data_IF_538345264853
#
_entry.id   IF_538345264853
#
_cell.length_a   1.000
_cell.length_b   1.000
_cell.length_c   1.000
_cell.angle_alpha   90.00
_cell.angle_beta   90.00
_cell.angle_gamma   90.00
#
_symmetry.space_group_name_H-M   'P 1'
#
loop_
_entity.id
_entity.type
_entity.pdbx_description
1 polymer ?
#
# COMPACT_ATOMS: atom_id res chain seq x y z
N UNK A 1 4.73 -26.31 -11.53
CA UNK A 1 4.59 -26.01 -10.30
C UNK A 1 3.54 -27.23 -9.87
N UNK A 2 4.28 -27.54 -8.35
CA UNK A 2 3.93 -28.82 -7.72
C UNK A 2 2.92 -28.58 -6.50
N UNK A 3 2.10 -28.94 -5.53
CA UNK A 3 1.90 -29.27 -4.34
C UNK A 3 2.64 -29.77 -3.52
N UNK A 4 3.41 -29.92 -2.98
CA UNK A 4 3.74 -30.87 -2.01
C UNK A 4 3.54 -31.54 -0.52
N UNK A 5 3.21 -30.43 -0.15
CA UNK A 5 2.19 -30.12 1.51
C UNK A 5 1.25 -29.07 1.01
N UNK A 6 0.23 -29.85 1.34
CA UNK A 6 -1.52 -29.14 1.17
C UNK A 6 -1.18 -28.19 2.79
N UNK A 7 -1.85 -27.07 2.77
CA UNK A 7 -2.15 -26.00 3.89
C UNK A 7 -2.59 -26.73 5.00
N UNK A 8 -1.88 -26.82 6.30
CA UNK A 8 -1.88 -27.07 7.57
C UNK A 8 -2.25 -25.62 8.14
N UNK A 9 -3.21 -25.61 9.35
CA UNK A 9 -3.18 -24.24 10.06
C UNK A 9 -2.12 -24.62 11.32
N UNK A 10 -1.45 -23.76 12.03
CA UNK A 10 -0.44 -23.87 13.06
C UNK A 10 -0.93 -23.02 13.80
N UNK A 11 -0.76 -23.08 15.46
CA UNK A 11 -1.34 -21.23 15.98
C UNK A 11 0.15 -21.21 16.55
N UNK A 12 0.38 -19.84 16.42
CA UNK A 12 1.52 -19.41 17.23
C UNK A 12 1.73 -19.25 18.30
N UNK A 13 3.03 -19.64 18.81
CA UNK A 13 3.53 -20.36 20.44
C UNK A 13 3.20 -19.27 21.47
N UNK A 14 2.82 -18.17 21.31
CA UNK A 14 2.73 -17.03 21.96
C UNK A 14 1.55 -16.63 22.77
N UNK A 15 0.19 -17.58 22.11
CA UNK A 15 -1.14 -17.53 22.24
C UNK A 15 -1.90 -16.02 21.99
N UNK A 16 -1.41 -14.99 20.89
CA UNK A 16 -1.55 -14.58 20.46
C UNK A 16 -3.09 -14.34 20.36
N UNK A 17 -3.62 -15.54 19.61
CA UNK A 17 -4.96 -15.39 19.19
C UNK A 17 -4.43 -15.84 17.90
N UNK A 18 -3.44 -15.45 17.11
CA UNK A 18 -3.35 -16.04 15.60
C UNK A 18 -3.04 -17.16 15.19
N UNK A 19 -3.43 -17.46 14.26
CA UNK A 19 -3.71 -18.34 13.16
C UNK A 19 -2.18 -18.27 11.26
N UNK A 20 -1.56 -19.26 11.75
CA UNK A 20 -0.45 -19.22 10.14
C UNK A 20 -1.75 -20.80 9.66
N UNK A 21 -1.63 -20.36 8.63
CA UNK A 21 -1.90 -21.20 7.77
C UNK A 21 -0.38 -21.88 6.71
N UNK A 22 -0.13 -22.38 6.20
CA UNK A 22 0.81 -22.75 5.47
C UNK A 22 0.76 -23.83 4.95
N UNK A 23 1.53 -23.91 3.47
CA UNK A 23 1.77 -24.97 2.50
C UNK A 23 3.01 -24.56 1.91
N UNK A 24 3.58 -25.77 0.93
CA UNK A 24 4.48 -25.84 0.30
C UNK A 24 4.71 -26.27 -1.24
N UNK A 25 5.04 -25.93 -1.87
CA UNK A 25 5.26 -26.46 -3.44
C UNK A 25 6.89 -26.54 -4.10
N UNK A 26 6.97 -26.88 -5.54
CA UNK A 26 8.08 -27.46 -6.02
C UNK A 26 7.84 -27.35 -7.21
N UNK A 27 9.11 -27.03 -8.00
CA UNK A 27 9.31 -26.47 -9.68
C UNK A 27 8.79 -25.11 -9.68
N UNK A 28 9.45 -24.41 -8.42
CA UNK A 28 9.14 -23.09 -8.76
C UNK A 28 9.91 -22.03 -9.47
N UNK A 29 9.30 -21.33 -10.04
CA UNK A 29 10.23 -20.66 -11.17
C UNK A 29 10.31 -19.00 -11.22
N UNK A 30 10.69 -18.22 -11.84
CA UNK A 30 11.11 -16.80 -12.04
C UNK A 30 9.84 -15.84 -12.07
N UNK A 31 9.11 -16.15 -12.81
CA UNK A 31 7.48 -15.76 -12.95
C UNK A 31 6.52 -16.62 -12.12
N UNK A 32 6.66 -17.55 -11.27
CA UNK A 32 5.75 -18.19 -10.32
C UNK A 32 5.15 -17.26 -9.19
N UNK A 33 3.74 -16.76 -9.94
CA UNK A 33 3.08 -16.20 -8.26
C UNK A 33 2.38 -17.34 -8.06
N UNK A 34 2.59 -16.55 -6.32
CA UNK A 34 1.23 -17.06 -5.34
C UNK A 34 0.57 -16.59 -5.26
N UNK A 35 -1.00 -17.33 -5.09
CA UNK A 35 -1.65 -15.78 -4.68
C UNK A 35 -2.52 -17.12 -3.42
N UNK A 36 -3.16 -16.20 -2.34
CA UNK A 36 -4.21 -16.66 -1.15
C UNK A 36 -5.31 -16.06 -1.51
N UNK A 37 -6.79 -17.08 -1.34
CA UNK A 37 -7.63 -16.47 -1.40
C UNK A 37 -8.73 -17.09 -0.33
N UNK A 38 -9.88 -16.37 0.24
CA UNK A 38 -10.69 -16.42 0.93
C UNK A 38 -11.73 -16.49 0.99
N UNK A 39 -12.90 -17.43 0.38
CA UNK A 39 -14.23 -18.24 -0.31
C UNK A 39 -13.93 -17.23 -1.54
N UNK A 40 -13.08 -17.71 -2.43
CA UNK A 40 -12.97 -17.71 -3.97
C UNK A 40 -12.19 -16.08 -3.99
N UNK A 41 -12.63 -15.24 -2.46
CA UNK A 41 -12.15 -13.91 -3.25
C UNK A 41 -10.27 -13.92 -2.48
N UNK A 42 -9.96 -13.07 -4.11
CA UNK A 42 -8.09 -13.20 -3.85
C UNK A 42 -7.62 -12.22 -2.57
N UNK A 43 -6.85 -12.22 -1.45
CA UNK A 43 -6.52 -12.18 -0.06
C UNK A 43 -5.39 -11.23 -0.38
N UNK A 44 -4.45 -12.32 -0.55
CA UNK A 44 -2.97 -11.86 -0.60
C UNK A 44 -1.83 -12.36 -2.05
N UNK A 45 -1.05 -11.15 -2.54
CA UNK A 45 0.00 -11.79 -3.67
C UNK A 45 1.58 -12.36 -3.46
N UNK A 46 2.09 -13.02 -3.95
CA UNK A 46 3.05 -13.40 -3.26
C UNK A 46 4.22 -13.59 -4.53
N UNK A 47 5.66 -12.93 -5.42
CA UNK A 47 6.20 -13.54 -6.18
C UNK A 47 6.99 -14.43 -5.37
N UNK A 48 7.42 -15.38 -6.32
CA UNK A 48 8.53 -15.90 -5.42
C UNK A 48 9.48 -16.18 -6.55
N UNK A 49 10.84 -16.19 -6.15
CA UNK A 49 12.03 -16.33 -6.89
C UNK A 49 12.62 -18.06 -7.28
N UNK A 50 12.86 -18.02 -8.47
CA UNK A 50 13.05 -19.19 -9.21
C UNK A 50 13.85 -20.68 -7.93
N UNK A 51 13.68 -20.95 -7.76
CA UNK A 51 13.46 -22.26 -6.79
C UNK A 51 13.44 -21.71 -5.30
N UNK A 52 12.56 -20.90 -5.21
CA UNK A 52 12.00 -20.96 -3.52
C UNK A 52 10.62 -21.60 -3.32
N UNK A 53 11.53 -22.60 -2.81
CA UNK A 53 10.61 -24.16 -2.48
C UNK A 53 10.49 -23.89 -0.77
N UNK A 54 10.67 -22.68 -0.49
CA UNK A 54 9.95 -22.55 1.28
C UNK A 54 8.72 -22.28 1.44
N UNK A 55 8.63 -22.64 2.56
CA UNK A 55 6.98 -22.61 3.10
C UNK A 55 6.36 -20.76 2.54
N UNK A 56 5.04 -21.47 2.12
CA UNK A 56 4.24 -20.56 1.88
C UNK A 56 3.01 -20.28 2.67
N UNK A 57 3.52 -19.10 3.73
CA UNK A 57 2.13 -18.58 5.26
C UNK A 57 1.44 -17.66 4.92
N UNK A 58 0.61 -17.75 5.50
CA UNK A 58 -0.56 -16.43 5.74
C UNK A 58 -0.98 -16.60 7.64
N UNK A 59 -0.52 -15.64 8.17
CA UNK A 59 -0.86 -15.41 8.84
C UNK A 59 -2.59 -14.68 8.87
N UNK A 60 -3.66 -15.22 10.26
CA UNK A 60 -4.76 -14.86 10.27
C UNK A 60 -4.64 -14.26 11.65
N UNK A 61 -5.29 -12.50 11.74
CA UNK A 61 -4.93 -12.07 13.26
C UNK A 61 -5.41 -12.03 13.74
N UNK A 62 -5.99 -12.75 15.14
CA UNK A 62 -7.07 -12.71 16.29
C UNK A 62 -8.20 -13.14 16.00
N UNK A 63 -7.52 -14.80 15.63
CA UNK A 63 -8.69 -16.01 14.68
C UNK A 63 -10.37 -15.74 15.37
N UNK A 64 -11.41 -15.66 14.73
CA UNK A 64 -12.48 -15.84 15.14
C UNK A 64 -13.55 -16.69 13.99
N UNK A 65 -14.70 -16.46 14.60
CA UNK A 65 -16.09 -16.80 13.45
C UNK A 65 -15.81 -16.01 12.46
N UNK A 66 -15.55 -15.14 12.05
CA UNK A 66 -15.55 -13.98 10.92
C UNK A 66 -14.56 -14.57 10.00
N UNK A 67 -13.28 -15.44 10.81
CA UNK A 67 -12.40 -15.46 9.90
C UNK A 67 -12.70 -17.23 8.81
N UNK A 68 -13.61 -17.67 9.73
CA UNK A 68 -14.26 -19.21 8.85
C UNK A 68 -14.45 -19.24 7.56
N UNK A 69 -14.24 -20.39 7.01
CA UNK A 69 -14.34 -20.05 5.54
C UNK A 69 -13.39 -21.14 4.54
N UNK A 70 -13.22 -21.16 3.44
CA UNK A 70 -12.29 -22.10 1.97
C UNK A 70 -11.20 -21.08 2.20
N UNK A 71 -10.20 -21.96 2.96
CA UNK A 71 -8.66 -20.57 2.54
C UNK A 71 -8.08 -21.69 1.31
N UNK A 72 -7.95 -20.67 0.13
CA UNK A 72 -7.08 -21.75 -1.16
C UNK A 72 -5.51 -20.95 -1.36
N UNK A 73 -4.58 -21.64 -1.53
CA UNK A 73 -3.53 -21.24 -2.05
C UNK A 73 -2.99 -22.21 -2.98
N UNK A 74 -3.48 -21.02 -4.57
CA UNK A 74 -3.18 -21.12 -5.76
C UNK A 74 -1.69 -20.59 -6.36
N UNK A 75 -0.33 -21.72 -7.35
CA UNK A 75 0.07 -20.48 -7.91
C UNK A 75 0.31 -21.17 -9.06
N UNK A 76 0.61 -19.99 -9.64
CA UNK A 76 0.93 -20.23 -11.77
C UNK A 76 2.11 -19.70 -11.97
N UNK A 77 2.69 -20.31 -12.75
CA UNK A 77 3.08 -20.11 -14.14
C UNK A 77 2.95 -20.24 -14.76
N UNK A 78 3.89 -20.01 -16.21
CA UNK A 78 4.20 -20.10 -17.32
C UNK A 78 3.39 -21.79 -18.04
N UNK A 79 4.16 -22.74 -17.25
CA UNK A 79 3.89 -24.61 -17.35
C UNK A 79 2.61 -25.05 -16.40
N UNK A 80 1.38 -23.78 -16.28
CA UNK A 80 0.18 -24.63 -15.37
C UNK A 80 0.05 -23.51 -13.94
N UNK A 81 -1.06 -24.29 -13.44
CA UNK A 81 -1.53 -23.35 -12.33
C UNK A 81 -1.63 -25.20 -11.66
N UNK A 82 -0.93 -25.11 -10.25
CA UNK A 82 -1.46 -25.93 -8.82
C UNK A 82 -1.55 -25.46 -7.91
N UNK A 83 -2.99 -26.04 -7.26
CA UNK A 83 -3.83 -25.46 -5.71
C UNK A 83 -3.93 -26.32 -4.92
N UNK A 84 -4.14 -25.90 -3.76
CA UNK A 84 -4.52 -26.73 -2.28
C UNK A 84 -5.33 -25.54 -1.25
N UNK A 85 -6.17 -26.66 -0.89
CA UNK A 85 -7.42 -25.60 -0.17
C UNK A 85 -7.10 -25.78 1.08
N UNK A 86 -8.32 -25.46 2.24
CA UNK A 86 -8.36 -25.61 3.51
C UNK A 86 -9.59 -25.22 3.65
N UNK A 87 -10.85 -25.92 4.78
CA UNK A 87 -11.76 -25.81 5.41
C UNK A 87 -11.29 -24.91 6.95
N UNK A 88 -11.57 -23.55 7.36
CA UNK A 88 -11.17 -23.78 8.72
C UNK A 88 -12.83 -23.37 9.05
N UNK A 89 -13.66 -24.34 9.68
CA UNK A 89 -14.94 -24.60 10.55
C UNK A 89 -14.60 -23.87 12.02
N UNK A 90 -15.71 -23.50 12.49
CA UNK A 90 -15.98 -23.49 13.62
C UNK A 90 -15.84 -24.46 14.64
N UNK A 91 -15.98 -25.56 14.35
CA UNK A 91 -15.44 -26.73 14.71
C UNK A 91 -13.39 -26.98 14.83
N UNK A 92 -12.67 -26.60 13.64
CA UNK A 92 -11.33 -25.94 13.95
C UNK A 92 -10.52 -25.37 14.68
N UNK A 93 -11.83 -24.06 14.68
CA UNK A 93 -11.35 -23.20 15.40
C UNK A 93 -11.26 -22.77 16.97
N UNK A 94 -12.78 -23.89 17.20
CA UNK A 94 -12.69 -24.42 18.92
C UNK A 94 -12.00 -25.00 19.45
N UNK A 95 -10.95 -25.86 18.52
CA UNK A 95 -9.57 -25.95 18.82
C UNK A 95 -8.22 -25.24 19.21
N UNK A 96 -8.38 -24.04 18.97
CA UNK A 96 -7.32 -22.78 19.40
C UNK A 96 -7.62 -22.09 20.59
N UNK A 97 -6.21 -21.80 21.38
CA UNK A 97 -6.58 -21.29 22.82
C UNK A 97 -6.84 -19.81 22.38
N UNK A 98 -7.53 -19.55 23.03
CA UNK A 98 -8.23 -17.91 23.08
C UNK A 98 -7.01 -16.94 23.99
N UNK A 99 -6.38 -16.45 23.87
CA UNK A 99 -5.76 -14.71 25.04
C UNK A 99 -7.18 -14.39 26.14
N UNK A 100 -7.02 -15.06 27.12
CA UNK A 100 -8.09 -14.10 28.40
C UNK A 100 -7.62 -12.50 27.93
N UNK A 101 -8.38 -11.31 28.10
CA UNK A 101 -8.03 -10.54 28.01
C UNK A 101 -7.42 -9.98 29.36
N UNK A 102 -6.95 -9.19 29.22
CA UNK A 102 -5.89 -8.66 30.25
C UNK A 102 -6.45 -7.19 30.60
N UNK A 103 -7.21 -6.87 31.61
CA UNK A 103 -7.92 -5.54 31.91
C UNK A 103 -6.91 -4.29 31.79
N UNK A 104 -5.16 -4.99 31.97
CA UNK A 104 -4.30 -3.97 32.33
C UNK A 104 -4.06 -3.31 30.27
N UNK A 105 -3.89 -2.14 30.23
CA UNK A 105 -3.78 -1.11 29.62
C UNK A 105 -2.40 -1.19 28.80
N UNK A 106 -2.13 -1.08 27.40
CA UNK A 106 -1.17 -1.71 26.15
C UNK A 106 -0.67 -0.12 26.37
N UNK A 107 1.37 -0.66 26.05
CA UNK A 107 2.21 0.48 25.93
C UNK A 107 2.07 0.69 24.33
N UNK A 108 2.11 1.89 23.63
CA UNK A 108 2.41 2.02 22.17
C UNK A 108 3.05 3.49 21.84
N UNK A 109 3.67 2.92 20.75
CA UNK A 109 4.19 3.80 19.76
C UNK A 109 3.44 4.24 18.46
N UNK A 110 3.00 5.97 18.82
CA UNK A 110 2.60 6.37 17.80
C UNK A 110 2.96 7.71 16.88
N UNK A 111 2.95 7.53 15.98
CA UNK A 111 3.73 8.01 14.45
C UNK A 111 2.81 9.05 13.52
N UNK A 112 2.25 9.99 13.69
CA UNK A 112 2.00 10.39 12.41
C UNK A 112 3.01 10.75 11.27
N UNK A 113 2.22 10.76 10.05
CA UNK A 113 2.63 11.62 8.69
C UNK A 113 3.00 12.86 8.50
N UNK A 114 3.54 13.44 8.07
CA UNK A 114 3.96 14.71 8.04
C UNK A 114 3.97 14.92 6.13
N UNK A 115 3.51 15.77 5.54
CA UNK A 115 3.97 15.99 4.32
C UNK A 115 4.55 17.98 4.59
N UNK A 116 5.59 18.03 4.93
CA UNK A 116 6.42 19.70 5.00
C UNK A 116 6.44 20.54 4.12
N UNK A 117 6.39 19.38 2.75
CA UNK A 117 6.87 20.25 1.58
C UNK A 117 5.21 20.12 0.73
N UNK A 118 4.29 19.51 1.31
CA UNK A 118 2.97 19.30 0.45
C UNK A 118 3.28 17.88 -0.39
N UNK A 119 3.08 17.86 -1.38
CA UNK A 119 3.03 16.59 -2.26
C UNK A 119 3.83 16.53 -3.19
N UNK A 120 4.78 17.09 -2.76
CA UNK A 120 6.50 17.21 -3.65
C UNK A 120 7.20 16.14 -2.92
N UNK A 121 7.19 15.86 -1.74
CA UNK A 121 7.42 14.80 -1.23
C UNK A 121 6.74 13.42 -0.96
N UNK A 122 6.82 12.18 -0.56
CA UNK A 122 6.22 10.99 -0.34
C UNK A 122 5.35 10.87 1.04
N UNK A 123 5.86 11.55 1.74
CA UNK A 123 5.75 12.16 3.28
C UNK A 123 7.01 11.24 4.24
N UNK A 124 7.08 12.02 5.14
CA UNK A 124 7.56 11.72 5.78
C UNK A 124 6.88 11.34 7.46
N UNK A 125 7.94 10.44 8.30
CA UNK A 125 7.09 9.95 9.58
C UNK A 125 7.15 10.84 11.11
N UNK A 126 7.05 11.62 11.45
CA UNK A 126 6.82 12.55 12.56
C UNK A 126 7.78 12.34 13.69
N UNK A 127 7.55 12.81 14.77
CA UNK A 127 7.99 12.66 16.18
C UNK A 127 7.39 11.45 16.46
N UNK A 128 7.67 10.59 17.36
CA UNK A 128 6.75 9.62 18.18
C UNK A 128 6.17 9.89 19.27
N UNK A 129 4.79 9.52 19.45
CA UNK A 129 4.27 9.69 20.55
C UNK A 129 4.16 8.69 21.48
N UNK A 130 4.79 8.12 23.02
CA UNK A 130 4.50 7.29 23.27
C UNK A 130 3.78 7.08 24.51
N UNK A 131 2.68 6.67 24.21
CA UNK A 131 1.14 6.43 25.21
C UNK A 131 0.96 5.00 25.23
N UNK A 132 -0.35 4.73 26.09
CA UNK A 132 -1.33 3.85 26.61
C UNK A 132 -2.20 3.98 26.51
N UNK A 133 -2.93 3.04 26.18
CA UNK A 133 -4.38 2.87 25.62
C UNK A 133 -5.19 1.40 26.55
N UNK A 134 -6.18 1.53 26.59
CA UNK A 134 -7.46 0.30 26.92
C UNK A 134 -8.32 0.19 25.70
N UNK A 135 -8.30 -1.02 25.56
CA UNK A 135 -8.89 -1.51 24.34
C UNK A 135 -10.47 -2.06 25.22
N UNK A 136 -11.45 -1.59 24.13
CA UNK A 136 -12.94 -1.85 24.91
C UNK A 136 -13.79 -2.01 24.22
N UNK A 137 -13.48 -2.89 23.05
CA UNK A 137 -14.51 -3.62 21.82
C UNK A 137 -13.84 -4.24 20.82
N UNK A 138 -13.01 -5.35 20.31
CA UNK A 138 -12.09 -5.89 19.93
C UNK A 138 -13.10 -6.34 18.05
N UNK A 139 -14.06 -6.23 18.41
CA UNK A 139 -15.15 -6.55 17.11
C UNK A 139 -15.62 -4.93 16.11
N UNK A 140 -15.68 -4.02 16.53
CA UNK A 140 -15.76 -2.81 16.08
C UNK A 140 -16.28 -2.74 14.32
N UNK A 141 -15.14 -3.62 13.07
CA UNK A 141 -15.57 -3.99 12.24
C UNK A 141 -16.36 -4.88 11.67
N UNK A 142 -17.04 -4.77 10.59
CA UNK A 142 -18.06 -5.66 9.58
C UNK A 142 -17.33 -6.19 8.26
N UNK A 143 -16.10 -6.18 8.70
CA UNK A 143 -14.87 -6.15 7.44
C UNK A 143 -14.21 -7.49 7.70
N UNK A 144 -13.46 -8.54 6.81
CA UNK A 144 -12.80 -9.93 7.30
C UNK A 144 -11.23 -9.10 6.80
N UNK A 145 -11.15 -7.99 5.99
CA UNK A 145 -9.40 -8.32 5.62
C UNK A 145 -8.72 -6.85 6.77
N UNK A 146 -9.64 -6.51 8.09
CA UNK A 146 -9.01 -6.06 8.82
C UNK A 146 -9.62 -6.17 10.08
N UNK A 147 -8.82 -6.71 11.25
CA UNK A 147 -9.33 -6.79 12.74
C UNK A 147 -9.67 -5.45 13.06
N UNK A 148 -10.39 -4.78 13.35
CA UNK A 148 -10.91 -3.37 13.64
C UNK A 148 -11.36 -3.37 15.58
N UNK A 149 -10.83 -2.68 15.95
CA UNK A 149 -11.13 -2.94 17.64
C UNK A 149 -11.24 -1.26 18.06
N UNK A 150 -11.66 -0.66 19.37
CA UNK A 150 -12.00 0.63 19.76
C UNK A 150 -10.67 0.48 21.21
N UNK A 151 -10.01 1.36 20.76
CA UNK A 151 -9.03 1.51 22.41
C UNK A 151 -9.21 3.37 22.75
N UNK A 152 -9.57 3.16 23.99
CA UNK A 152 -9.20 4.70 24.86
C UNK A 152 -7.81 5.19 25.32
N UNK A 153 -7.09 6.21 24.90
CA UNK A 153 -6.23 7.06 25.06
C UNK A 153 -6.09 6.95 26.46
N UNK A 154 -5.11 6.74 27.35
CA UNK A 154 -4.86 6.32 28.81
C UNK A 154 -3.75 7.72 28.77
N UNK A 155 -2.78 7.92 28.25
CA UNK A 155 -1.97 8.90 28.29
C UNK A 155 -1.45 9.26 27.26
N UNK A 156 -0.16 10.50 26.73
CA UNK A 156 0.89 10.02 26.00
C UNK A 156 0.48 10.46 24.60
N UNK A 157 -0.62 10.72 24.15
CA UNK A 157 -0.99 10.64 22.62
C UNK A 157 -1.24 11.98 22.76
N UNK A 158 -1.06 12.72 23.34
CA UNK A 158 -1.75 14.24 23.21
C UNK A 158 -0.45 14.95 22.20
N UNK A 159 -0.84 16.45 21.39
CA UNK A 159 -2.42 16.53 21.34
C UNK A 159 -3.45 15.84 20.13
N UNK A 160 -3.15 14.72 20.00
CA UNK A 160 -3.53 14.12 19.03
C UNK A 160 -4.90 13.18 19.47
N UNK A 161 -4.66 12.39 20.74
CA UNK A 161 -5.70 11.99 21.70
C UNK A 161 -5.54 12.31 22.96
N UNK A 162 -6.45 13.14 23.37
CA UNK A 162 -6.52 14.08 24.81
C UNK A 162 -6.78 12.37 25.42
N UNK A 163 -6.32 12.64 26.77
CA UNK A 163 -6.61 11.22 27.91
C UNK A 163 -8.21 11.49 27.68
N UNK A 164 -8.61 9.84 27.54
CA UNK A 164 -10.26 9.75 27.86
C UNK A 164 -10.80 9.38 26.55
N UNK A 165 -10.35 10.27 25.41
CA UNK A 165 -10.64 10.35 24.04
C UNK A 165 -10.51 8.79 23.33
N UNK A 166 -11.42 8.15 22.06
CA UNK A 166 -11.29 6.97 21.58
C UNK A 166 -11.38 6.90 20.26
N UNK A 167 -9.95 6.21 19.75
CA UNK A 167 -9.92 5.87 18.75
C UNK A 167 -10.00 4.53 18.39
N UNK A 168 -10.02 4.00 17.00
CA UNK A 168 -9.67 2.89 16.30
C UNK A 168 -8.93 2.64 15.76
N UNK A 169 -8.42 1.02 16.36
CA UNK A 169 -7.07 0.73 15.97
C UNK A 169 -7.49 -0.31 14.79
N UNK A 170 -6.76 -0.90 13.71
CA UNK A 170 -7.18 -1.50 12.73
C UNK A 170 -5.67 -2.41 12.36
N UNK A 171 -5.39 -3.82 12.62
CA UNK A 171 -4.53 -4.54 11.86
C UNK A 171 -5.11 -5.28 10.92
N UNK A 172 -4.27 -5.61 9.70
CA UNK A 172 -4.47 -6.64 8.62
C UNK A 172 -4.36 -7.72 9.32
N UNK A 173 -5.60 -8.11 8.50
CA UNK A 173 -6.11 -9.74 8.87
C UNK A 173 -5.38 -10.63 8.36
N UNK A 174 -4.77 -10.83 7.06
CA UNK A 174 -4.76 -11.84 6.29
C UNK A 174 -3.64 -11.44 5.24
N UNK A 175 -2.43 -11.79 5.67
CA UNK A 175 -0.88 -11.56 6.04
C UNK A 175 -0.21 -12.46 5.49
N UNK A 176 0.17 -12.36 3.97
CA UNK A 176 1.09 -13.67 3.30
C UNK A 176 3.03 -13.25 3.57
N UNK A 177 3.35 -14.34 3.98
CA UNK A 177 5.04 -14.32 4.74
C UNK A 177 5.65 -16.09 4.05
N UNK A 178 7.09 -15.48 4.54
CA UNK A 178 7.65 -16.82 4.04
C UNK A 178 7.74 -17.43 2.66
N UNK A 179 9.33 -17.76 2.38
CA UNK A 179 10.30 -18.01 1.44
C UNK A 179 11.45 -17.35 1.91
N UNK A 180 12.36 -17.93 0.33
CA UNK A 180 13.49 -17.23 0.36
C UNK A 180 13.59 -15.65 0.00
N UNK A 181 12.73 -15.52 -0.37
CA UNK A 181 12.24 -13.45 0.05
C UNK A 181 12.49 -13.59 1.23
N UNK A 182 13.07 -13.18 2.13
CA UNK A 182 13.17 -13.26 3.48
C UNK A 182 12.42 -12.12 4.66
N UNK A 183 11.45 -11.94 3.91
CA UNK A 183 10.40 -10.58 4.32
C UNK A 183 9.36 -11.52 5.55
N UNK A 184 9.68 -11.29 6.81
CA UNK A 184 9.27 -11.82 8.08
C UNK A 184 7.90 -11.62 8.17
N UNK A 185 7.38 -11.82 9.37
CA UNK A 185 5.45 -11.80 9.40
C UNK A 185 5.98 -9.98 9.94
N UNK A 186 6.68 -9.71 10.43
CA UNK A 186 6.84 -8.24 11.22
C UNK A 186 7.14 -7.33 10.14
N UNK A 187 7.87 -7.64 9.48
CA UNK A 187 8.14 -7.10 8.32
C UNK A 187 7.00 -6.31 7.22
N UNK A 188 5.95 -8.25 6.94
CA UNK A 188 5.07 -7.28 5.86
C UNK A 188 4.14 -7.07 6.36
N UNK A 189 3.95 -6.88 7.70
CA UNK A 189 2.76 -6.38 8.33
C UNK A 189 3.47 -4.32 8.26
N UNK A 190 4.70 -4.50 8.99
CA UNK A 190 5.12 -3.10 8.72
C UNK A 190 4.93 -2.62 7.15
N UNK A 191 5.00 -3.53 6.28
CA UNK A 191 5.29 -2.54 4.96
C UNK A 191 3.47 -2.56 4.65
N UNK A 192 2.62 -3.76 4.86
CA UNK A 192 1.38 -3.18 4.60
C UNK A 192 0.79 -1.94 5.36
N UNK A 193 0.65 -1.55 6.58
CA UNK A 193 0.27 -0.41 7.19
C UNK A 193 1.20 0.45 6.82
N UNK A 194 2.33 0.67 7.01
CA UNK A 194 2.74 1.79 5.93
C UNK A 194 2.22 2.47 4.72
N UNK A 195 1.66 1.24 3.77
CA UNK A 195 1.46 2.09 2.77
C UNK A 195 -0.27 2.11 3.06
N UNK A 196 -1.05 1.51 3.73
CA UNK A 196 -2.51 2.04 4.15
C UNK A 196 -2.23 3.52 5.14
N UNK A 197 -1.51 3.80 5.76
CA UNK A 197 -1.14 5.41 6.31
C UNK A 197 -0.67 6.11 4.85
N UNK A 198 0.24 5.60 4.29
CA UNK A 198 0.56 6.41 2.78
C UNK A 198 -0.80 6.83 2.05
N UNK A 199 -1.40 5.64 1.46
CA UNK A 199 -2.74 5.92 0.71
C UNK A 199 -3.84 6.80 1.67
N UNK A 200 -4.02 7.11 2.95
CA UNK A 200 -4.99 7.69 3.41
C UNK A 200 -4.52 9.23 3.82
N UNK A 201 -3.16 9.71 4.12
CA UNK A 201 -2.66 10.73 4.05
C UNK A 201 -2.12 11.31 3.09
N UNK A 202 -1.52 10.83 1.74
CA UNK A 202 -1.45 11.29 0.93
C UNK A 202 -2.82 12.11 -0.16
N UNK A 203 -4.12 10.69 0.10
CA UNK A 203 -5.36 11.09 0.00
C UNK A 203 -5.66 12.41 0.51
N UNK A 204 -5.36 12.80 1.71
CA UNK A 204 -5.86 13.77 2.63
C UNK A 204 -5.22 14.92 2.16
N UNK A 205 -3.91 15.19 1.59
CA UNK A 205 -3.28 16.23 1.50
C UNK A 205 -4.15 16.76 0.11
N UNK A 206 -4.11 15.57 -0.73
CA UNK A 206 -5.18 16.00 -2.29
C UNK A 206 -6.22 16.36 -1.64
N UNK A 207 -7.10 15.77 -1.03
CA UNK A 207 -8.64 16.76 -0.27
C UNK A 207 -8.04 18.05 0.43
N UNK A 208 -7.22 18.37 1.27
CA UNK A 208 -7.10 19.74 1.58
C UNK A 208 -6.96 20.90 0.16
N UNK A 209 -6.43 20.23 -0.94
CA UNK A 209 -6.16 21.18 -1.87
C UNK A 209 -7.56 21.56 -2.70
N UNK A 210 -8.07 20.43 -2.61
CA UNK A 210 -9.62 20.26 -3.35
C UNK A 210 -10.36 21.27 -2.13
N UNK A 211 -10.61 21.36 -0.94
CA UNK A 211 -11.04 21.69 -0.48
C UNK A 211 -10.79 23.17 -0.58
N UNK A 212 -9.97 23.63 -0.46
CA UNK A 212 -8.83 25.43 -0.69
C UNK A 212 -9.71 25.95 -2.14
N UNK A 213 -9.68 24.88 -3.23
CA UNK A 213 -10.85 25.02 -4.67
C UNK A 213 -12.17 25.26 -4.53
N UNK A 214 -12.49 24.38 -3.72
CA UNK A 214 -14.21 24.21 -3.50
C UNK A 214 -14.24 26.16 -2.53
N UNK A 215 -13.62 26.20 -1.85
CA UNK A 215 -13.86 27.12 -0.76
C UNK A 215 -13.41 28.24 -1.60
N UNK A 216 -13.16 28.55 -3.07
CA UNK A 216 -13.34 29.86 -3.57
C UNK A 216 -14.63 29.93 -4.75
N UNK A 217 -15.59 29.07 -4.27
CA UNK A 217 -16.68 28.42 -5.05
C UNK A 217 -17.86 28.97 -3.98
N UNK A 218 -18.58 29.93 -4.48
CA UNK A 218 -19.63 30.44 -2.97
C UNK A 218 -20.55 29.15 -2.69
N UNK A 219 -21.58 28.67 -4.25
CA UNK A 219 -22.59 27.63 -4.26
C UNK A 219 -21.96 26.19 -3.98
N UNK A 220 -20.71 26.17 -3.45
CA UNK A 220 -19.86 24.73 -3.05
C UNK A 220 -20.50 24.19 -2.00
N UNK A 221 -20.31 24.94 -0.51
CA UNK A 221 -20.86 24.85 0.79
C UNK A 221 -19.70 23.99 1.37
N UNK A 222 -20.16 22.99 2.17
CA UNK A 222 -19.11 22.23 2.84
C UNK A 222 -18.48 21.19 1.98
N UNK A 223 -16.99 20.76 2.11
CA UNK A 223 -16.34 19.63 1.56
C UNK A 223 -16.09 18.20 2.77
N UNK A 224 -15.97 17.38 1.92
CA UNK A 224 -15.19 16.35 2.48
C UNK A 224 -14.00 16.58 3.27
N UNK A 225 -13.61 15.84 3.87
CA UNK A 225 -12.44 16.23 4.86
C UNK A 225 -11.85 14.46 5.10
N UNK A 226 -10.84 13.67 4.22
CA UNK A 226 -10.25 12.36 4.64
C UNK A 226 -9.38 12.69 6.07
N UNK A 227 -9.88 12.06 6.99
CA UNK A 227 -8.88 11.97 8.52
C UNK A 227 -7.98 11.21 8.70
N UNK A 228 -7.01 11.80 8.99
CA UNK A 228 -5.27 11.80 9.71
C UNK A 228 -5.18 10.05 9.76
N UNK A 229 -4.51 9.43 9.47
CA UNK A 229 -4.39 7.47 9.84
C UNK A 229 -2.93 7.65 10.37
N UNK A 230 -2.82 7.38 11.46
CA UNK A 230 -1.53 6.82 12.26
C UNK A 230 -1.12 5.72 12.26
N UNK A 231 0.50 5.59 12.28
CA UNK A 231 1.01 4.14 12.45
C UNK A 231 0.98 4.27 13.60
N UNK A 232 0.83 2.89 14.24
CA UNK A 232 1.41 2.80 15.53
C UNK A 232 1.87 1.52 15.69
N UNK A 233 2.52 0.96 16.61
CA UNK A 233 3.97 -0.11 17.16
C UNK A 233 3.54 -0.55 18.54
N UNK A 234 2.67 -1.67 18.54
CA UNK A 234 2.46 -2.72 19.89
C UNK A 234 3.40 -3.47 20.10
N UNK A 235 4.53 -2.96 20.97
CA UNK A 235 5.40 -4.33 21.29
C UNK A 235 4.83 -5.58 22.08
N UNK A 236 4.18 -5.48 22.72
CA UNK A 236 3.19 -6.84 22.92
C UNK A 236 2.66 -7.58 22.67
N UNK A 237 2.33 -7.25 20.89
CA UNK A 237 1.98 -8.03 19.98
C UNK A 237 3.19 -8.84 18.82
N UNK A 238 3.05 -10.06 18.35
CA UNK A 238 3.62 -10.76 17.76
C UNK A 238 3.35 -10.29 16.28
N UNK A 239 2.44 -9.20 16.12
CA UNK A 239 1.86 -8.51 14.71
C UNK A 239 1.82 -7.33 15.56
N UNK A 240 2.85 -6.29 15.35
CA UNK A 240 2.82 -4.99 16.53
C UNK A 240 2.54 -3.73 15.35
N UNK A 241 2.39 -3.75 14.22
CA UNK A 241 2.54 -2.59 13.24
C UNK A 241 0.46 -2.77 13.02
N UNK A 242 -0.11 -1.49 13.53
CA UNK A 242 -1.51 -1.31 13.44
C UNK A 242 -1.08 0.22 12.71
N UNK A 243 -2.76 0.39 12.21
CA UNK A 243 -3.45 1.96 11.95
C UNK A 243 -4.19 2.30 13.25
N UNK A 244 -4.26 3.74 13.65
CA UNK A 244 -4.95 4.31 14.42
C UNK A 244 -5.70 5.46 13.75
N UNK A 245 -7.17 5.95 14.09
CA UNK A 245 -7.88 7.07 14.06
C UNK A 245 -8.80 7.51 14.65
N UNK A 246 -9.54 8.76 14.29
CA UNK A 246 -10.82 9.07 15.51
C UNK A 246 -11.63 8.03 15.22
N UNK A 247 -12.45 7.57 16.35
CA UNK A 247 -13.81 7.06 16.27
C UNK A 247 -14.95 7.92 16.03
N UNK A 248 -15.35 7.86 14.97
CA UNK A 248 -16.60 8.43 14.54
C UNK A 248 -17.67 7.83 15.08
N UNK A 249 -18.96 8.50 15.46
CA UNK A 249 -19.93 8.63 16.28
C UNK A 249 -20.99 8.94 15.01
N UNK A 250 -21.68 7.63 14.71
CA UNK A 250 -22.48 7.91 13.85
C UNK A 250 -22.74 6.44 13.06
N UNK A 251 -23.72 6.30 11.76
CA UNK A 251 -23.88 5.35 11.14
C UNK A 251 -23.26 5.41 10.03
N UNK A 252 -21.95 4.21 9.27
CA UNK A 252 -20.78 4.54 8.26
C UNK A 252 -22.04 4.75 7.20
N UNK A 253 -21.49 5.44 6.16
CA UNK A 253 -21.98 5.75 4.66
C UNK A 253 -21.37 5.31 3.63
N UNK A 254 -21.31 4.65 3.00
CA UNK A 254 -20.32 4.78 1.56
C UNK A 254 -20.71 5.18 0.42
N UNK A 255 -19.66 6.20 0.14
CA UNK A 255 -20.04 7.67 -1.07
C UNK A 255 -19.59 7.01 -2.16
N UNK A 256 -18.31 6.67 -2.13
CA UNK A 256 -17.41 5.90 -3.42
C UNK A 256 -17.11 4.59 -3.37
N UNK A 257 -17.61 3.80 -4.05
CA UNK A 257 -17.22 1.77 -3.34
C UNK A 257 -16.30 1.57 -4.96
N UNK A 258 -16.07 0.27 -4.68
CA UNK A 258 -15.97 -0.49 -6.19
C UNK A 258 -17.10 -1.68 -6.42
N UNK A 259 -17.31 -2.63 -7.21
CA UNK A 259 -17.95 -3.26 -7.35
C UNK A 259 -17.33 -4.33 -6.35
N UNK A 260 -18.16 -5.54 -6.33
CA UNK A 260 -17.44 -6.48 -5.26
C UNK A 260 -16.43 -7.65 -5.48
N UNK A 261 -16.69 -7.70 -7.07
CA UNK A 261 -15.34 -8.38 -7.14
C UNK A 261 -14.10 -7.88 -7.97
N UNK A 262 -14.38 -6.17 -7.45
CA UNK A 262 -12.98 -5.59 -7.68
C UNK A 262 -12.97 -4.95 -9.22
N UNK A 263 -13.76 -5.24 -10.36
CA UNK A 263 -13.70 -5.45 -11.99
C UNK A 263 -14.20 -3.71 -12.43
N UNK A 264 -15.15 -2.79 -11.24
CA UNK A 264 -15.57 -1.34 -11.65
C UNK A 264 -15.64 -0.77 -10.61
N UNK A 265 -16.15 0.13 -11.00
CA UNK A 265 -16.79 1.09 -9.65
C UNK A 265 -18.75 0.98 -9.33
N UNK A 266 -19.28 1.29 -8.18
CA UNK A 266 -20.61 1.00 -8.12
C UNK A 266 -21.18 2.60 -8.42
N UNK A 267 -22.68 2.73 -8.79
CA UNK A 267 -23.08 4.21 -8.81
C UNK A 267 -22.99 5.01 -7.98
N UNK A 268 -22.42 6.44 -8.04
CA UNK A 268 -22.20 7.55 -6.27
C UNK A 268 -23.49 7.27 -6.02
N UNK A 269 -23.09 7.37 -4.77
CA UNK A 269 -24.16 7.80 -3.27
C UNK A 269 -25.01 8.99 -4.08
N UNK A 270 -26.45 9.13 -4.21
CA UNK A 270 -27.44 10.40 -4.48
C UNK A 270 -27.10 11.38 -3.08
N UNK A 271 -26.60 10.77 -2.30
CA UNK A 271 -26.21 12.13 -0.65
C UNK A 271 -25.34 13.29 -1.23
N UNK A 272 -25.44 14.34 -0.81
CA UNK A 272 -24.88 15.50 -1.15
C UNK A 272 -23.16 15.19 -0.86
N UNK A 273 -22.99 14.46 0.36
CA UNK A 273 -21.95 13.89 0.70
C UNK A 273 -21.32 13.15 -0.05
N UNK A 274 -22.28 12.42 -0.50
CA UNK A 274 -21.75 11.40 -2.02
C UNK A 274 -21.63 11.66 -3.40
N UNK A 275 -22.20 12.91 -3.63
CA UNK A 275 -21.50 13.71 -4.81
C UNK A 275 -20.52 13.94 -5.09
N UNK A 276 -20.32 15.04 -3.87
CA UNK A 276 -18.94 15.86 -3.20
C UNK A 276 -17.64 14.69 -3.20
N UNK A 277 -18.06 13.56 -3.03
CA UNK A 277 -16.90 12.85 -2.94
C UNK A 277 -16.63 11.86 -4.21
N UNK A 278 -17.94 11.70 -4.70
CA UNK A 278 -17.15 11.58 -6.67
C UNK A 278 -16.88 12.68 -7.51
N UNK A 279 -17.02 13.76 -7.00
CA UNK A 279 -16.42 14.68 -7.22
C UNK A 279 -14.92 14.87 -7.07
N UNK A 280 -14.73 14.77 -5.95
CA UNK A 280 -13.36 14.93 -5.86
C UNK A 280 -12.53 13.77 -6.47
N UNK A 281 -13.33 12.53 -6.48
CA UNK A 281 -12.68 11.56 -7.40
C UNK A 281 -12.26 12.11 -8.62
N UNK A 282 -12.96 12.86 -9.36
CA UNK A 282 -12.76 13.39 -10.41
C UNK A 282 -12.37 14.39 -10.77
N UNK A 283 -11.91 15.25 -9.89
CA UNK A 283 -11.40 16.39 -9.22
C UNK A 283 -9.63 16.22 -9.31
N UNK A 284 -9.45 15.07 -8.09
CA UNK A 284 -7.95 13.97 -7.98
C UNK A 284 -7.27 13.63 -9.29
N UNK A 285 -8.64 12.74 -10.53
CA UNK A 285 -8.62 11.97 -11.37
C UNK A 285 -7.83 12.86 -12.60
N UNK A 286 -8.23 14.05 -12.56
CA UNK A 286 -8.10 14.98 -13.77
C UNK A 286 -6.61 16.32 -13.14
N UNK A 287 -6.47 16.14 -11.87
CA UNK A 287 -5.79 17.28 -11.39
C UNK A 287 -4.13 16.36 -11.63
N UNK A 288 -4.53 15.04 -11.54
CA UNK A 288 -3.30 14.19 -11.34
C UNK A 288 -2.68 13.39 -12.60
N UNK A 289 -3.63 14.17 -13.58
CA UNK A 289 -3.74 13.51 -15.38
C UNK A 289 -3.84 12.33 -15.44
N UNK A 290 -5.02 11.55 -14.75
CA UNK A 290 -5.23 10.32 -15.16
C UNK A 290 -4.20 8.99 -14.54
N UNK A 291 -3.01 9.80 -13.49
CA UNK A 291 -2.27 8.81 -13.01
C UNK A 291 -2.82 8.12 -11.74
N UNK A 292 -3.84 9.04 -10.77
CA UNK A 292 -4.22 8.44 -9.69
C UNK A 292 -6.04 8.37 -9.26
N UNK A 293 -7.15 7.77 -8.99
CA UNK A 293 -8.21 7.66 -8.53
C UNK A 293 -8.32 6.81 -7.19
N UNK A 294 -8.58 7.73 -6.48
CA UNK A 294 -9.20 7.73 -5.03
C UNK A 294 -10.29 6.80 -4.91
N UNK A 295 -10.60 5.76 -4.14
CA UNK A 295 -11.86 4.95 -4.17
C UNK A 295 -12.13 4.49 -3.01
N UNK A 296 -13.56 4.22 -2.70
CA UNK A 296 -13.90 3.05 -1.20
C UNK A 296 -13.84 4.51 0.00
N UNK A 297 -14.31 5.81 -0.53
CA UNK A 297 -13.76 6.89 0.02
C UNK A 297 -15.89 6.71 1.17
N UNK A 298 -15.83 6.34 2.59
CA UNK A 298 -16.72 5.84 3.47
C UNK A 298 -16.38 6.55 4.76
N UNK A 299 -17.54 6.72 5.38
CA UNK A 299 -16.79 7.93 6.78
C UNK A 299 -18.78 8.33 7.26
N UNK A 300 -18.49 9.17 7.80
CA UNK A 300 -19.91 9.41 8.76
C UNK A 300 -20.05 11.59 8.41
N UNK A 301 -21.06 11.20 8.01
CA UNK A 301 -21.10 13.20 7.72
C UNK A 301 -20.07 13.23 6.45
N UNK A 302 -19.18 14.40 7.15
CA UNK A 302 -18.14 15.12 6.08
C UNK A 302 -16.60 14.76 6.45
N UNK A 303 -16.47 13.48 7.87
CA UNK A 303 -15.73 12.95 7.56
C UNK A 303 -15.22 11.81 7.48
N UNK A 304 -14.26 11.17 6.43
CA UNK A 304 -13.97 10.05 5.04
C UNK A 304 -12.63 9.39 5.89
N UNK A 305 -12.93 8.10 5.54
CA UNK A 305 -11.74 7.32 5.81
C UNK A 305 -11.64 5.73 4.88
N UNK A 306 -10.78 4.99 4.95
CA UNK A 306 -10.57 4.12 4.82
C UNK A 306 -10.73 3.61 3.23
N UNK A 307 -10.06 4.76 2.40
CA UNK A 307 -9.72 5.32 1.18
C UNK A 307 -8.53 4.09 0.33
N UNK A 308 -8.78 3.96 -0.65
CA UNK A 308 -8.24 3.16 -1.59
C UNK A 308 -7.84 3.84 -2.75
N UNK A 309 -6.98 3.72 -3.31
CA UNK A 309 -6.58 4.37 -4.50
C UNK A 309 -6.10 3.12 -5.69
N UNK A 310 -6.01 3.30 -6.67
CA UNK A 310 -5.87 2.96 -8.07
C UNK A 310 -4.77 4.20 -8.76
N UNK A 311 -3.57 3.81 -9.25
CA UNK A 311 -2.41 4.39 -9.89
C UNK A 311 -1.69 4.11 -11.22
N UNK A 312 -1.67 4.68 -12.07
CA UNK A 312 -1.91 3.87 -13.13
C UNK A 312 -0.11 3.32 -13.80
N UNK A 313 1.04 4.15 -12.85
CA UNK A 313 2.32 2.94 -12.64
C UNK A 313 2.52 2.69 -10.65
N UNK A 314 3.08 1.38 -10.90
CA UNK A 314 3.17 0.68 -9.98
C UNK A 314 4.02 2.00 -9.39
N UNK A 315 3.92 2.37 -7.81
CA UNK A 315 4.96 2.84 -6.99
C UNK A 315 4.71 4.24 -7.24
N UNK A 316 3.71 4.88 -7.83
CA UNK A 316 3.36 6.47 -7.85
C UNK A 316 3.89 7.68 -7.14
N UNK A 317 4.30 8.13 -7.38
CA UNK A 317 4.86 9.09 -5.86
C UNK A 317 4.85 8.02 -4.40
N UNK A 318 5.79 7.11 -4.64
CA UNK A 318 6.00 5.76 -3.45
C UNK A 318 4.57 5.76 -3.16
N UNK A 319 3.64 5.87 -3.24
CA UNK A 319 2.02 4.71 -3.03
C UNK A 319 2.05 3.63 -3.97
N UNK A 320 1.84 2.54 -3.16
CA UNK A 320 2.13 1.29 -4.03
C UNK A 320 0.57 0.84 -4.24
N UNK A 321 0.12 0.43 -5.62
CA UNK A 321 -1.47 0.68 -5.58
C UNK A 321 -2.49 -0.85 -4.77
N UNK A 322 -3.59 -0.31 -4.32
CA UNK A 322 -4.63 -1.45 -3.26
C UNK A 322 -5.24 -1.33 -4.45
N UNK A 323 -5.25 -0.99 -5.79
CA UNK A 323 -6.51 -1.82 -6.45
C UNK A 323 -6.20 -1.49 -7.71
N UNK A 324 -6.63 -2.64 -8.50
CA UNK A 324 -6.56 -2.61 -10.26
C UNK A 324 -6.35 -1.78 -10.86
N UNK A 325 -5.09 -0.92 -11.65
CA UNK A 325 -5.34 0.18 -12.20
C UNK A 325 -6.26 0.41 -13.63
N UNK A 326 -6.80 -0.84 -14.09
CA UNK A 326 -8.16 -0.86 -14.55
C UNK A 326 -9.47 0.34 -14.61
N UNK A 327 -9.50 0.12 -13.01
CA UNK A 327 -10.41 1.07 -12.36
C UNK A 327 -10.16 2.28 -12.78
N UNK A 328 -9.15 3.36 -13.48
CA UNK A 328 -8.70 4.49 -13.92
C UNK A 328 -9.67 4.44 -15.40
N UNK A 329 -9.22 3.20 -16.35
CA UNK A 329 -10.13 3.23 -17.20
C UNK A 329 -11.50 3.49 -17.51
N UNK A 330 -12.10 2.40 -16.33
CA UNK A 330 -13.46 2.32 -15.95
C UNK A 330 -14.39 3.74 -15.49
N UNK A 331 -13.70 4.38 -14.49
CA UNK A 331 -13.70 5.32 -14.25
C UNK A 331 -14.35 6.94 -15.06
N UNK A 332 -13.15 7.19 -16.22
CA UNK A 332 -13.02 7.85 -17.46
C UNK A 332 -14.18 7.35 -18.34
N UNK A 333 -14.62 5.94 -18.46
CA UNK A 333 -15.74 5.48 -19.66
C UNK A 333 -17.39 5.98 -18.12
N UNK A 334 -16.88 5.59 -17.53
CA UNK A 334 -18.32 5.48 -16.86
C UNK A 334 -18.46 6.66 -15.29
N UNK A 335 -17.89 7.49 -15.34
CA UNK A 335 -18.31 9.09 -14.56
C UNK A 335 -19.12 9.80 -15.11
N UNK A 336 -20.36 10.09 -14.42
CA UNK A 336 -21.31 11.02 -15.27
C UNK A 336 -21.22 12.72 -14.32
N UNK A 337 -20.60 13.63 -14.52
CA UNK A 337 -20.41 15.00 -14.09
C UNK A 337 -21.77 15.16 -13.44
N UNK A 338 -21.62 15.63 -12.19
CA UNK A 338 -22.48 15.98 -11.55
C UNK A 338 -22.70 17.98 -11.20
N UNK A 339 -23.39 18.01 -10.85
CA UNK A 339 -23.66 19.97 -10.56
C UNK A 339 -22.39 20.21 -9.83
N UNK A 340 -21.86 19.53 -8.94
CA UNK A 340 -20.31 19.91 -7.97
C UNK A 340 -19.14 19.94 -9.07
N UNK A 341 -19.18 18.78 -10.01
CA UNK A 341 -17.97 18.79 -11.32
C UNK A 341 -18.40 19.90 -11.95
N UNK A 342 -19.76 20.54 -12.04
CA UNK A 342 -19.73 21.69 -13.31
C UNK A 342 -19.33 22.93 -12.10
N UNK A 343 -19.73 23.16 -10.96
CA UNK A 343 -19.15 24.63 -10.26
C UNK A 343 -17.87 24.40 -10.19
N UNK A 344 -16.81 22.99 -10.25
CA UNK A 344 -15.55 23.72 -10.13
C UNK A 344 -15.35 23.56 -11.41
N UNK A 345 -15.90 23.57 -12.92
CA UNK A 345 -15.79 23.57 -14.16
C UNK A 345 -14.93 22.38 -14.42
N UNK A 346 -15.00 21.29 -14.18
CA UNK A 346 -14.45 20.04 -14.38
C UNK A 346 -14.60 19.57 -15.81
N UNK A 347 -13.33 19.47 -16.25
CA UNK A 347 -14.16 18.39 -18.16
C UNK A 347 -14.63 17.64 -17.87
N UNK A 348 -15.60 17.49 -19.15
CA UNK A 348 -16.16 15.97 -19.22
C UNK A 348 -15.33 14.75 -19.82
N UNK A 349 -14.94 13.93 -18.85
CA UNK A 349 -14.39 12.11 -18.88
C UNK A 349 -14.99 12.21 -20.32
N UNK A 350 -14.77 12.21 -21.81
CA UNK A 350 -16.03 11.49 -22.92
C UNK A 350 -15.15 10.27 -23.04
N UNK A 351 -16.37 9.36 -23.30
CA UNK A 351 -15.78 8.18 -23.98
C UNK A 351 -15.81 8.40 -25.53
N UNK A 352 -14.53 8.04 -25.93
CA UNK A 352 -13.94 7.85 -27.21
C UNK A 352 -14.43 6.51 -28.06
N UNK A 353 -15.39 6.68 -28.84
CA UNK A 353 -15.37 5.10 -29.35
C UNK A 353 -14.52 5.05 -30.71
N UNK A 354 -13.91 3.98 -31.07
CA UNK A 354 -13.05 3.90 -32.05
C UNK A 354 -13.51 4.51 -33.27
N UNK A 355 -13.06 5.54 -33.66
CA UNK A 355 -13.53 6.31 -35.03
C UNK A 355 -13.72 5.42 -36.26
N UNK A 356 -15.36 5.38 -36.58
CA UNK A 356 -15.65 4.70 -37.54
C UNK A 356 -15.16 5.58 -39.44
N UNK A 357 -14.16 4.87 -39.94
CA UNK A 357 -13.84 5.27 -40.66
C UNK A 357 -15.12 5.21 -41.61
N UNK A 358 -15.55 6.32 -41.97
CA UNK A 358 -16.68 6.76 -43.42
C UNK A 358 -16.10 7.46 -44.35
N UNK A 359 -16.58 6.78 -45.38
CA UNK A 359 -15.55 6.54 -46.96
C UNK A 359 -16.20 7.56 -47.77
N UNK A 360 -16.02 8.35 -48.49
CA UNK A 360 -16.74 8.99 -49.78
C UNK A 360 -16.60 10.89 -49.32
N UNK A 361 -16.65 11.89 -50.10
CA UNK A 361 -15.71 11.79 -51.08
C UNK A 361 -16.94 13.22 -52.04
N UNK A 362 -16.45 13.65 -52.67
CA UNK A 362 -16.79 15.20 -53.44
C UNK A 362 -16.29 15.81 -53.48
N UNK A 363 -15.31 16.59 -54.69
CA UNK A 363 -14.52 17.96 -54.98
C UNK A 363 -15.50 18.25 -55.99
N UNK A 364 -15.65 19.55 -56.27
CA UNK A 364 -14.77 20.31 -57.48
C UNK A 364 -13.84 21.24 -57.56
N UNK A 365 -13.27 21.28 -58.40
CA UNK A 365 -11.66 22.24 -58.32
C UNK A 365 -12.00 22.49 -59.81
N UNK A 366 -11.91 24.50 -59.28
CA UNK A 366 -11.40 25.89 -60.34
C UNK A 366 -10.61 26.77 -59.74
N UNK A 367 -9.55 27.05 -60.06
CA UNK A 367 -8.70 26.74 -61.14
C UNK A 367 -7.60 28.34 -61.09
N UNK A 368 -6.08 27.19 -61.49
CA UNK A 368 -4.89 27.94 -62.14
C UNK A 368 -4.39 28.88 -61.05
N UNK A 369 -2.83 27.95 -60.57
CA UNK A 369 -1.46 28.90 -60.68
C UNK A 369 -0.94 29.97 -59.89
N UNK A 370 0.22 30.03 -59.44
CA UNK A 370 1.96 29.22 -59.02
C UNK A 370 2.25 29.84 -58.44
N UNK A 371 3.40 28.36 -58.15
CA UNK A 371 4.78 28.76 -57.36
C UNK A 371 5.06 29.71 -56.45
N UNK A 372 5.91 30.02 -55.36
CA UNK A 372 6.42 29.05 -54.47
C UNK A 372 7.08 29.44 -53.24
N UNK A 373 7.38 28.70 -52.07
CA UNK A 373 8.24 28.73 -51.51
C UNK A 373 8.03 29.45 -49.89
N UNK A 374 8.49 28.66 -49.23
CA UNK A 374 8.74 29.10 -47.32
C UNK A 374 8.27 30.25 -47.05
N UNK A 375 7.50 30.55 -45.96
CA UNK A 375 7.98 31.28 -45.07
C UNK A 375 7.10 31.14 -43.56
N UNK A 376 7.76 30.67 -42.12
CA UNK A 376 7.46 31.07 -41.21
C UNK A 376 7.86 32.09 -40.84
N UNK A 377 6.94 32.61 -39.99
CA UNK A 377 7.33 33.54 -38.81
C UNK A 377 7.89 33.59 -37.50
N UNK A 378 8.55 32.99 -37.08
CA UNK A 378 8.72 33.30 -35.69
C UNK A 378 8.88 35.00 -35.02
N UNK A 379 8.33 35.04 -33.79
CA UNK A 379 9.06 36.33 -33.17
C UNK A 379 9.77 36.39 -32.50
N UNK A 380 10.48 37.14 -32.23
CA UNK A 380 11.76 37.40 -31.65
C UNK A 380 11.60 37.67 -29.69
N UNK A 381 12.56 37.23 -28.75
CA UNK A 381 13.10 37.94 -27.77
C UNK A 381 13.77 37.02 -26.38
N UNK A 382 15.12 37.34 -26.38
CA UNK A 382 16.24 37.65 -26.38
C UNK A 382 17.49 37.09 -25.50
N UNK A 383 18.48 36.58 -26.20
CA UNK A 383 19.91 35.91 -24.97
C UNK A 383 20.94 36.60 -25.45
N UNK A 384 21.90 36.64 -24.36
CA UNK A 384 23.00 36.86 -24.52
C UNK A 384 23.36 36.80 -22.91
N UNK A 385 24.71 35.97 -22.56
CA UNK A 385 25.98 36.10 -24.08
C UNK A 385 26.65 34.79 -23.58
N UNK A 386 27.39 34.47 -24.60
CA UNK A 386 28.61 33.16 -24.36
C UNK A 386 29.91 33.49 -23.34
N UNK A 387 30.56 32.87 -22.96
CA UNK A 387 31.68 31.77 -24.12
C UNK A 387 32.04 30.61 -23.27
N UNK A 388 32.42 29.56 -24.36
CA UNK A 388 33.66 28.63 -23.71
C UNK A 388 34.59 29.04 -24.67
N UNK A 389 36.11 28.17 -24.08
CA UNK A 389 36.35 27.55 -25.36
C UNK A 389 36.68 26.68 -25.29
N UNK A 390 37.35 26.31 -26.36
CA UNK A 390 37.69 24.49 -26.73
C UNK A 390 39.27 24.78 -27.51
N UNK A 391 40.16 23.82 -27.43
CA UNK A 391 41.13 23.56 -28.19
C UNK A 391 41.54 21.50 -27.93
N UNK A 392 41.97 21.22 -29.76
CA UNK A 392 42.72 19.60 -29.69
C UNK A 392 44.44 19.85 -29.40
N UNK A 393 44.52 18.99 -29.09
CA UNK A 393 45.41 18.08 -29.97
C UNK A 393 47.20 17.97 -29.40
N UNK A 394 47.37 16.93 -28.77
CA UNK A 394 48.55 15.82 -29.81
C UNK A 394 49.73 15.86 -28.98
N UNK A 395 50.60 14.96 -28.98
CA UNK A 395 51.76 14.49 -29.20
C UNK A 395 52.67 14.59 -27.63
N UNK A 396 53.45 12.89 -27.33
CA UNK A 396 54.40 13.00 -25.95
C UNK A 396 55.52 13.36 -26.16
N UNK A 397 56.44 12.95 -25.30
CA UNK A 397 57.17 11.91 -25.09
C UNK A 397 57.67 10.77 -24.07
N UNK A 398 58.25 10.29 -24.11
CA UNK A 398 59.31 9.13 -22.96
C UNK A 398 59.97 9.95 -21.98
N UNK A 399 60.14 9.19 -21.02
CA UNK A 399 60.69 7.32 -20.41
C UNK A 399 61.00 7.56 -19.05
N UNK A 400 60.88 6.84 -18.59
CA UNK A 400 60.63 4.80 -17.92
C UNK A 400 61.65 4.72 -17.07
N UNK A 401 61.06 3.38 -16.53
CA UNK A 401 61.54 2.22 -15.38
C UNK A 401 60.92 2.70 -13.95
N UNK A 402 61.13 1.52 -13.25
CA UNK A 402 61.17 0.28 -13.01
C UNK A 402 60.14 -0.52 -12.22
N UNK A 403 60.44 -1.75 -12.54
CA UNK A 403 59.30 -2.92 -12.18
C UNK A 403 59.37 -3.73 -10.77
N UNK A 404 58.54 -4.42 -10.51
CA UNK A 404 59.23 -5.39 -9.39
C UNK A 404 59.79 -6.78 -8.82
N UNK A 405 59.90 -7.18 -8.28
CA UNK A 405 60.36 -8.86 -7.71
C UNK A 405 60.90 -8.95 -6.25
N UNK A 406 61.39 -9.64 -5.81
CA UNK A 406 60.64 -11.16 -5.04
C UNK A 406 61.01 -11.82 -4.12
N UNK A 407 61.08 -13.07 -3.27
CA UNK A 407 61.33 -14.30 -2.74
C UNK A 407 61.53 -13.86 -1.00
N UNK A 408 60.85 -14.98 -0.11
CA UNK A 408 60.33 -16.68 -0.23
C UNK A 408 60.89 -17.28 1.31
N UNK A 409 60.04 -17.81 1.50
CA UNK A 409 59.96 -18.88 2.37
C UNK A 409 59.79 -19.33 3.82
N UNK A 410 59.57 -20.26 4.70
CA UNK A 410 59.08 -20.31 5.74
C UNK A 410 60.05 -21.10 6.86
N UNK A 411 59.24 -21.98 7.92
CA UNK A 411 57.82 -21.98 8.57
C UNK A 411 57.94 -22.41 10.20
N UNK A 412 56.98 -22.39 10.21
CA UNK A 412 56.84 -23.18 11.73
C UNK A 412 56.14 -22.91 13.78
N UNK A 413 55.38 -23.50 14.37
CA UNK A 413 54.78 -23.22 15.56
C UNK A 413 55.72 -23.71 16.83
N UNK A 414 55.37 -23.18 18.50
CA UNK A 414 53.63 -23.66 18.46
C UNK A 414 53.65 -22.55 20.23
N UNK A 415 52.58 -22.82 20.34
CA UNK A 415 51.55 -22.05 21.91
C UNK A 415 52.78 -22.39 22.88
N UNK A 416 53.19 -22.33 24.14
CA UNK A 416 53.34 -22.88 25.32
C UNK A 416 52.50 -23.11 25.94
N UNK A 417 52.62 -24.54 26.59
CA UNK A 417 51.87 -25.18 27.88
C UNK A 417 52.22 -26.01 29.32
N UNK A 418 51.80 -25.72 30.29
CA UNK A 418 52.70 -26.10 31.42
C UNK A 418 51.97 -25.29 33.02
N UNK A 419 51.83 -25.89 33.52
CA UNK A 419 51.49 -27.44 34.18
C UNK A 419 50.94 -27.11 35.82
N UNK A 420 49.99 -28.58 35.93
CA UNK A 420 49.95 -29.39 36.83
C UNK A 420 49.83 -28.47 38.67
N UNK A 421 48.72 -28.36 39.03
CA UNK A 421 48.40 -29.37 40.76
C UNK A 421 47.63 -29.76 41.13
N UNK A 422 46.99 -30.60 41.29
CA UNK A 422 45.75 -30.30 42.71
C UNK A 422 44.33 -29.71 42.71
N UNK A 423 43.63 -30.31 43.38
CA UNK A 423 42.58 -31.35 44.31
C UNK A 423 42.10 -31.65 44.41
N UNK A 424 41.50 -33.00 44.78
CA UNK A 424 40.39 -33.56 45.13
C UNK A 424 39.80 -32.97 46.61
N UNK A 425 38.31 -32.42 46.85
CA UNK A 425 37.78 -32.38 48.22
C UNK A 425 36.45 -31.48 47.74
N UNK A 426 34.95 -32.77 48.04
CA UNK A 426 34.25 -33.29 48.41
C UNK A 426 33.79 -32.01 49.81
N UNK A 427 32.67 -31.62 49.82
CA UNK A 427 31.82 -31.60 50.91
C UNK A 427 31.66 -29.81 50.94
N UNK A 428 30.86 -29.43 51.76
CA UNK A 428 29.12 -29.96 51.91
C UNK A 428 27.88 -28.97 50.81
#
# INVERSE_FOLDING_TARGET
PQVIRKIRAEQFSDASGNLKLWCQFFNILSDSKLTWYKDEVPVADVRRSAGDEGQAALAIVQVSQKDCGVYQCAIQNEYGTDTTDFLLSAEVLSGFIFKEEIEAGEEIEMTPMVFAKGLADSGFWGDKLFGRIMMEDLEAGQGFLRKACRARAIYGLEPVFESGHTGIIKVHNLIAFGGRSESTLVERNYDITIQECKIQNSSREYCKIFAAEARAVPDFGPVPEIMPLYLIYRPANNIPYATMEEDLPGQFELYCRRERDGSGLAPANPSEVGQKCCTFQHWLYQWTNGNILVTDLEGVGWKVTNVRIATKTKGYQGLKESCCPNLLDHFAASHQCNRYCELLALKGLEVHPPAAKVKGSRSPITGRKSSSAQSSPQLQKKGLASPQPSRKGSVSPKSARRGPENTTEPPSAPRPKGRDNGRAGRLQ
#
